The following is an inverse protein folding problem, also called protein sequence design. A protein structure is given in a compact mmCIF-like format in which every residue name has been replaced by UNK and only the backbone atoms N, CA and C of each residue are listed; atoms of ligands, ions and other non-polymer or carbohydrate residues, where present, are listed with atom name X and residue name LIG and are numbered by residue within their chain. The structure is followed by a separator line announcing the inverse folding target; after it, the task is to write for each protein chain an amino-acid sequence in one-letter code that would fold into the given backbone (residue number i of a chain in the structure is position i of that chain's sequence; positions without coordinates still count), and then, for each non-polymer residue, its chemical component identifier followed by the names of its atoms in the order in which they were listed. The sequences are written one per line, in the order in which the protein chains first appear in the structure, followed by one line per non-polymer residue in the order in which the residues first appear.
data_IF_824413922693
#
_entry.id   IF_824413922693
#
_cell.length_a   1.000
_cell.length_b   1.000
_cell.length_c   1.000
_cell.angle_alpha   90.00
_cell.angle_beta   90.00
_cell.angle_gamma   90.00
#
_symmetry.space_group_name_H-M   'P 1'
#
loop_
_entity.id
_entity.type
_entity.pdbx_description
1 polymer ?
#
# COMPACT_ATOMS: atom_id res chain seq x y z
N UNK A 1 15.62 -11.42 11.96
CA UNK A 1 14.33 -10.37 12.25
C UNK A 1 13.27 -10.88 11.14
N UNK A 2 11.89 -10.33 11.38
CA UNK A 2 10.73 -10.91 10.68
C UNK A 2 10.19 -9.64 9.95
N UNK A 3 10.11 -9.48 8.60
CA UNK A 3 9.43 -7.92 7.83
C UNK A 3 8.43 -8.48 7.07
N UNK A 4 7.14 -7.71 7.24
CA UNK A 4 6.39 -7.91 6.27
C UNK A 4 6.10 -6.53 5.48
N UNK A 5 6.12 -6.78 4.07
CA UNK A 5 5.94 -5.06 3.46
C UNK A 5 5.22 -5.09 2.67
N UNK A 6 4.09 -4.41 2.18
CA UNK A 6 3.16 -3.98 1.49
C UNK A 6 3.74 -2.27 0.52
N UNK A 7 4.42 -2.77 -0.81
CA UNK A 7 4.68 -2.07 -1.58
C UNK A 7 3.83 -1.75 -2.10
N UNK A 8 2.87 -0.65 -1.78
CA UNK A 8 1.91 0.30 -1.83
C UNK A 8 2.28 1.30 -3.41
N UNK A 9 1.80 1.62 -4.13
CA UNK A 9 1.80 2.71 -5.47
C UNK A 9 2.31 3.68 -4.22
N UNK A 10 1.04 4.10 -3.53
CA UNK A 10 1.59 5.35 -2.88
C UNK A 10 2.15 5.69 -1.79
N UNK A 11 2.05 4.36 -0.68
CA UNK A 11 2.28 4.32 0.58
C UNK A 11 3.41 2.73 -0.05
N UNK A 12 4.48 2.24 0.86
CA UNK A 12 5.31 1.13 1.47
C UNK A 12 4.85 1.59 2.60
N UNK A 13 4.55 0.48 3.42
CA UNK A 13 3.94 -0.04 5.05
C UNK A 13 4.65 -1.51 5.12
N UNK A 14 5.17 -1.47 5.92
CA UNK A 14 6.20 -2.50 7.14
C UNK A 14 5.93 -2.93 8.09
N UNK A 15 5.67 -3.95 8.76
CA UNK A 15 5.90 -4.52 9.90
C UNK A 15 7.64 -4.76 10.21
N UNK A 16 8.36 -4.18 10.41
CA UNK A 16 9.95 -4.81 11.25
C UNK A 16 9.44 -5.54 12.44
N UNK A 17 9.43 -6.58 12.75
CA UNK A 17 9.18 -7.56 14.39
C UNK A 17 7.67 -6.72 14.54
N UNK A 18 7.76 -6.19 15.32
CA UNK A 18 6.26 -5.44 16.01
C UNK A 18 6.51 -4.43 15.84
N UNK A 19 7.39 -3.86 14.92
CA UNK A 19 7.27 -2.37 14.80
C UNK A 19 6.20 -1.54 13.02
N UNK A 20 5.52 -0.82 13.36
CA UNK A 20 4.83 -0.40 12.11
C UNK A 20 5.83 0.97 11.64
N UNK A 21 5.73 0.75 10.83
CA UNK A 21 6.45 1.65 9.81
C UNK A 21 5.63 2.24 8.17
N UNK A 22 5.65 3.31 8.16
CA UNK A 22 4.93 3.75 6.91
C UNK A 22 5.80 4.99 6.02
N UNK A 23 5.71 4.95 4.66
CA UNK A 23 6.71 5.83 4.37
C UNK A 23 5.60 6.00 2.49
N UNK A 24 5.72 7.22 2.35
CA UNK A 24 5.03 7.23 1.01
C UNK A 24 6.52 6.77 -0.06
N UNK A 25 5.70 6.17 -0.96
CA UNK A 25 6.10 5.01 -2.21
C UNK A 25 7.13 5.91 -3.19
N UNK A 26 7.98 6.93 -2.95
CA UNK A 26 9.03 8.07 -3.49
C UNK A 26 10.02 8.29 -3.41
N UNK A 27 11.01 8.02 -4.07
CA UNK A 27 12.34 8.30 -4.27
C UNK A 27 12.96 9.35 -5.27
N UNK A 28 13.87 9.81 -4.59
CA UNK A 28 15.02 10.92 -5.76
C UNK A 28 16.35 10.52 -5.65
N UNK A 29 16.60 9.78 -6.66
CA UNK A 29 18.28 9.81 -6.93
C UNK A 29 19.02 10.94 -7.29
N UNK A 30 20.16 11.24 -6.34
CA UNK A 30 20.66 12.08 -6.46
C UNK A 30 22.35 11.56 -7.39
N UNK A 31 23.04 12.90 -7.72
CA UNK A 31 24.51 13.01 -8.07
C UNK A 31 25.06 13.42 -7.05
N UNK A 32 25.01 13.86 -5.81
CA UNK A 32 26.52 14.55 -4.78
C UNK A 32 25.30 14.78 -3.67
N UNK A 33 26.02 14.43 -2.46
CA UNK A 33 25.41 14.60 -1.17
C UNK A 33 24.78 16.18 -1.06
N UNK A 34 23.74 16.07 -0.49
CA UNK A 34 23.09 17.43 0.11
C UNK A 34 23.65 17.84 1.18
N UNK A 35 24.15 19.60 1.28
CA UNK A 35 24.48 20.07 2.74
C UNK A 35 23.94 19.45 3.65
N UNK A 36 24.61 19.37 5.09
CA UNK A 36 23.46 18.85 5.96
C UNK A 36 23.93 19.90 7.04
N UNK A 37 22.28 20.94 7.74
CA UNK A 37 22.03 21.55 8.14
C UNK A 37 22.33 20.91 9.82
N UNK A 38 21.85 20.21 9.75
CA UNK A 38 21.79 19.35 11.54
C UNK A 38 22.94 18.39 11.78
N UNK A 39 23.72 19.34 12.50
CA UNK A 39 25.22 18.43 13.17
C UNK A 39 24.71 17.93 15.02
N UNK A 40 23.53 17.98 15.10
CA UNK A 40 22.96 16.97 15.92
C UNK A 40 22.80 15.54 15.88
N UNK A 41 23.48 14.39 16.06
CA UNK A 41 23.08 13.08 15.88
C UNK A 41 21.81 12.74 16.80
N UNK A 42 21.30 12.94 17.45
CA UNK A 42 19.85 12.71 18.11
C UNK A 42 19.37 12.66 17.56
N UNK A 43 18.92 14.61 17.33
CA UNK A 43 18.18 14.97 16.49
C UNK A 43 17.70 13.89 15.16
N UNK A 44 19.21 13.55 14.52
CA UNK A 44 18.94 13.27 13.38
C UNK A 44 18.35 11.43 13.44
N UNK A 45 18.72 11.31 14.17
CA UNK A 45 18.13 9.74 14.63
C UNK A 45 16.39 9.66 14.86
N UNK A 46 16.17 11.01 15.40
CA UNK A 46 14.78 11.02 15.83
C UNK A 46 13.55 11.45 14.30
N UNK A 47 14.56 12.01 13.47
CA UNK A 47 13.78 12.26 12.37
C UNK A 47 14.50 11.46 11.34
N UNK A 48 14.82 10.27 11.79
CA UNK A 48 15.78 9.77 10.79
C UNK A 48 14.85 9.08 9.51
N UNK A 49 13.60 8.70 10.06
CA UNK A 49 12.71 7.85 8.90
C UNK A 49 12.14 8.92 7.81
N UNK A 50 12.18 9.98 8.85
CA UNK A 50 11.50 11.28 7.97
C UNK A 50 12.56 12.21 6.89
N UNK A 51 13.58 12.15 7.12
CA UNK A 51 14.94 12.38 6.53
C UNK A 51 15.71 11.55 5.95
N UNK A 52 15.18 10.39 5.51
CA UNK A 52 15.96 9.00 4.56
C UNK A 52 16.86 9.43 4.15
N UNK A 53 18.28 9.44 3.66
CA UNK A 53 19.22 9.76 2.64
C UNK A 53 20.09 8.76 3.02
N UNK A 54 20.20 7.58 1.84
CA UNK A 54 20.98 6.48 1.82
C UNK A 54 21.52 6.06 0.59
N UNK A 55 22.73 5.85 0.71
CA UNK A 55 23.42 5.33 -0.45
C UNK A 55 23.10 3.32 -0.67
N UNK A 56 22.36 3.47 -1.89
CA UNK A 56 22.27 1.56 -1.93
C UNK A 56 23.04 1.02 -3.18
N UNK A 57 24.07 0.05 -2.87
CA UNK A 57 24.66 -0.89 -3.63
C UNK A 57 24.01 -1.98 -3.27
N UNK A 58 23.91 -3.04 -4.69
CA UNK A 58 22.81 -4.25 -5.05
C UNK A 58 22.82 -4.28 -5.81
N UNK A 59 22.84 -5.78 -5.95
CA UNK A 59 22.35 -6.81 -7.63
C UNK A 59 20.85 -6.47 -7.98
N UNK A 60 20.00 -6.54 -6.67
CA UNK A 60 18.67 -6.20 -6.83
C UNK A 60 18.32 -5.28 -7.62
N UNK A 61 19.06 -3.87 -7.65
CA UNK A 61 18.65 -2.56 -8.27
C UNK A 61 19.89 -2.44 -9.92
N UNK A 62 19.34 -1.72 -10.74
CA UNK A 62 19.70 -1.69 -12.23
C UNK A 62 21.00 -0.89 -12.01
N UNK A 63 20.99 0.07 -10.52
CA UNK A 63 22.51 0.99 -10.48
C UNK A 63 22.50 1.44 -9.39
N UNK A 64 23.99 1.27 -8.73
CA UNK A 64 24.16 1.51 -7.50
C UNK A 64 23.63 3.37 -7.28
N UNK A 65 23.84 3.75 -5.86
CA UNK A 65 23.65 5.50 -6.03
C UNK A 65 22.78 6.06 -4.80
N UNK A 66 22.97 6.86 -4.83
CA UNK A 66 22.31 8.12 -3.59
C UNK A 66 20.90 7.98 -4.04
N UNK A 67 20.00 8.22 -2.43
CA UNK A 67 18.70 8.24 -2.87
C UNK A 67 18.20 9.11 -2.02
N UNK A 68 17.33 9.47 -1.73
CA UNK A 68 16.47 10.34 -0.75
C UNK A 68 15.33 9.43 -0.75
N UNK A 69 14.95 9.05 0.45
CA UNK A 69 13.26 8.13 -0.01
C UNK A 69 12.33 8.71 1.42
N UNK A 70 10.83 8.36 0.60
CA UNK A 70 10.25 8.96 1.56
C UNK A 70 9.73 10.16 1.49
N UNK A 71 8.97 10.28 2.69
CA UNK A 71 8.60 11.62 2.92
C UNK A 71 9.90 13.00 2.75
N UNK A 72 11.07 12.49 2.69
CA UNK A 72 12.35 13.42 2.12
C UNK A 72 12.28 13.55 1.00
N UNK A 73 12.14 12.52 0.51
CA UNK A 73 11.97 12.58 -1.27
C UNK A 73 10.83 13.44 -2.15
N UNK A 74 9.29 13.36 -1.29
CA UNK A 74 8.47 14.16 -1.71
C UNK A 74 8.43 15.38 -1.69
N UNK A 75 9.30 16.42 -0.95
CA UNK A 75 9.71 17.80 -0.51
C UNK A 75 10.35 17.73 -2.02
N UNK A 76 10.97 17.30 -2.79
CA UNK A 76 11.57 17.72 -4.15
C UNK A 76 10.56 17.63 -5.58
N UNK A 77 10.92 18.29 -6.71
CA UNK A 77 10.21 18.79 -7.36
C UNK A 77 10.06 17.23 -8.45
N UNK A 78 11.60 16.79 -8.51
CA UNK A 78 11.69 16.08 -9.28
C UNK A 78 12.18 14.34 -8.76
N UNK A 79 11.19 13.52 -8.57
CA UNK A 79 10.94 12.37 -7.91
C UNK A 79 10.55 11.55 -8.84
N UNK A 80 10.92 9.80 -8.30
CA UNK A 80 10.15 8.91 -9.02
C UNK A 80 9.58 8.66 -7.98
N UNK A 81 8.43 7.91 -9.04
CA UNK A 81 6.82 7.37 -8.16
C UNK A 81 6.60 5.90 -8.70
N UNK A 82 5.75 5.43 -8.52
CA UNK A 82 6.09 3.87 -8.43
C UNK A 82 4.75 4.11 -9.66
N UNK A 83 5.12 3.33 -10.69
CA UNK A 83 4.53 3.57 -12.08
C UNK A 83 3.21 2.41 -12.36
N UNK A 84 2.07 3.23 -12.30
CA UNK A 84 0.66 2.76 -11.96
C UNK A 84 0.30 2.64 -13.73
N UNK A 85 0.73 2.55 -14.77
CA UNK A 85 0.85 2.76 -15.82
C UNK A 85 1.23 1.71 -16.91
N UNK A 86 2.30 1.11 -16.78
CA UNK A 86 2.90 0.40 -17.38
C UNK A 86 3.40 -1.13 -16.30
N UNK A 87 2.89 -1.20 -14.99
CA UNK A 87 3.20 -2.43 -14.39
C UNK A 87 4.27 -2.88 -14.13
N UNK A 88 4.56 -3.97 -14.16
CA UNK A 88 6.20 -4.69 -13.60
C UNK A 88 6.21 -4.16 -12.61
N UNK A 89 5.44 -3.95 -11.37
CA UNK A 89 6.09 -3.85 -10.48
C UNK A 89 7.66 -4.65 -9.99
N UNK A 90 7.06 -6.18 -10.23
CA UNK A 90 8.40 -7.12 -9.70
C UNK A 90 10.00 -6.52 -10.63
N UNK A 91 9.78 -5.21 -11.48
CA UNK A 91 11.37 -5.50 -12.33
C UNK A 91 11.68 -3.87 -11.78
N UNK A 92 10.89 -2.91 -11.07
CA UNK A 92 10.99 -1.68 -10.76
C UNK A 92 11.99 -2.10 -9.38
N UNK A 93 13.20 -0.48 -9.13
CA UNK A 93 14.24 -0.39 -8.57
C UNK A 93 13.42 -0.05 -7.14
N UNK A 94 12.80 1.04 -7.68
CA UNK A 94 11.97 2.23 -6.25
C UNK A 94 11.52 0.79 -5.17
N UNK A 95 10.61 -0.13 -5.59
CA UNK A 95 9.98 -0.72 -4.17
C UNK A 95 11.14 -1.32 -3.31
N UNK A 96 12.21 -1.91 -4.07
CA UNK A 96 13.91 -2.76 -3.27
C UNK A 96 14.73 -1.30 -2.85
N UNK A 97 14.66 0.16 -3.22
CA UNK A 97 14.92 0.56 -2.79
C UNK A 97 14.72 1.23 -1.25
N UNK A 98 13.36 1.58 -1.23
CA UNK A 98 12.50 2.15 -0.30
C UNK A 98 12.87 0.27 1.13
N UNK A 99 12.60 -1.09 0.60
CA UNK A 99 12.68 -1.83 1.45
C UNK A 99 14.31 -1.76 2.41
N UNK A 100 14.80 -1.49 1.43
CA UNK A 100 16.51 -1.34 2.11
C UNK A 100 17.00 -0.52 2.85
N UNK A 101 16.26 0.53 2.34
CA UNK A 101 16.83 2.20 2.99
C UNK A 101 15.19 1.93 4.51
N UNK A 102 14.28 1.71 4.26
CA UNK A 102 13.64 1.53 5.87
C UNK A 102 14.18 0.47 6.72
N UNK A 103 14.42 -0.42 6.18
CA UNK A 103 15.06 -1.66 7.28
C UNK A 103 16.34 -1.35 7.77
N UNK A 104 17.04 -0.18 6.98
CA UNK A 104 18.93 -0.27 7.44
C UNK A 104 18.06 1.27 8.36
N UNK A 105 17.37 1.91 7.99
CA UNK A 105 16.67 3.01 9.16
C UNK A 105 16.13 2.77 10.31
N UNK A 106 15.59 1.71 10.50
CA UNK A 106 15.04 0.64 11.72
C UNK A 106 15.78 0.20 12.35
N UNK A 107 17.06 -0.23 11.82
CA UNK A 107 18.21 -1.22 12.35
C UNK A 107 18.98 -0.21 13.18
N UNK A 108 18.96 1.11 12.34
CA UNK A 108 20.87 1.48 13.18
C UNK A 108 19.27 2.41 14.37
N UNK A 109 18.27 2.74 13.91
CA UNK A 109 17.50 3.40 14.89
C UNK A 109 17.70 2.94 16.24
N UNK A 110 17.24 1.65 16.26
CA UNK A 110 17.06 0.74 17.21
C UNK A 110 18.80 0.45 17.88
N UNK A 111 19.10 -0.21 16.85
CA UNK A 111 20.83 0.38 17.83
C UNK A 111 21.37 1.11 18.32
N UNK A 112 20.85 2.73 18.23
CA UNK A 112 21.33 3.29 18.78
C UNK A 112 20.47 3.55 20.17
N UNK A 113 19.25 3.56 19.91
CA UNK A 113 18.41 3.80 21.22
C UNK A 113 18.65 2.60 22.40
N UNK A 114 19.31 1.44 22.12
CA UNK A 114 19.92 0.76 22.76
C UNK A 114 20.94 0.66 23.32
N UNK A 115 21.98 1.04 22.67
CA UNK A 115 23.49 1.69 22.99
C UNK A 115 23.67 2.76 23.43
N UNK A 116 22.86 3.80 22.87
CA UNK A 116 23.39 5.53 22.92
C UNK A 116 24.50 6.07 21.99
N UNK A 117 24.90 5.10 21.24
CA UNK A 117 25.55 5.77 20.14
C UNK A 117 25.41 4.81 18.81
N UNK A 118 26.14 6.02 18.20
CA UNK A 118 25.84 5.09 16.36
C UNK A 118 27.03 4.09 16.09
N UNK A 119 26.77 3.23 15.32
CA UNK A 119 27.14 2.06 14.90
C UNK A 119 27.64 2.39 13.59
N UNK A 120 29.17 1.72 13.46
CA UNK A 120 30.24 1.77 12.41
C UNK A 120 29.56 1.51 11.39
N UNK A 121 29.04 -0.35 11.58
CA UNK A 121 28.73 -1.31 10.63
C UNK A 121 27.56 -1.75 11.39
N UNK A 122 26.44 -2.34 10.33
CA UNK A 122 25.42 -3.27 11.15
C UNK A 122 25.33 -4.54 10.26
N UNK A 123 25.13 -5.70 10.86
CA UNK A 123 24.75 -6.93 9.73
C UNK A 123 23.19 -7.50 10.20
N UNK A 124 22.77 -7.22 9.40
CA UNK A 124 20.89 -7.57 9.34
C UNK A 124 20.61 -8.69 8.08
N UNK A 125 20.07 -9.44 9.33
CA UNK A 125 19.63 -10.94 8.43
C UNK A 125 17.74 -10.77 8.71
N UNK A 126 17.27 -10.96 7.50
CA UNK A 126 15.46 -10.81 7.85
C UNK A 126 15.19 -12.34 7.23
N UNK A 127 13.84 -12.28 7.45
CA UNK A 127 12.98 -13.30 6.78
C UNK A 127 11.94 -12.29 6.02
N UNK A 128 11.45 -12.19 5.12
CA UNK A 128 10.71 -11.37 3.93
C UNK A 128 9.21 -11.66 3.56
N UNK A 129 8.26 -11.15 4.09
CA UNK A 129 6.95 -11.22 3.22
C UNK A 129 6.64 -10.00 2.45
N UNK A 130 6.28 -10.05 0.90
CA UNK A 130 5.90 -9.19 0.33
C UNK A 130 4.40 -9.53 -0.55
N UNK A 131 4.23 -8.91 -1.25
CA UNK A 131 2.54 -9.26 -2.23
C UNK A 131 2.72 -8.34 -3.67
N UNK A 132 2.82 -8.61 -4.71
CA UNK A 132 2.78 -7.96 -5.84
C UNK A 132 1.18 -8.00 -6.52
N UNK A 133 0.56 -6.90 -7.00
CA UNK A 133 -0.66 -6.54 -7.78
C UNK A 133 -1.36 -8.33 -8.00
N UNK A 134 -2.38 -8.51 -8.09
CA UNK A 134 -3.00 -9.32 -8.57
C UNK A 134 -3.05 -9.53 -10.27
N UNK A 135 -3.04 -8.71 -10.58
CA UNK A 135 -3.42 -8.22 -12.26
C UNK A 135 -1.71 -8.58 -12.57
N UNK A 136 -1.18 -8.69 -11.75
CA UNK A 136 0.46 -8.82 -12.30
C UNK A 136 0.79 -10.16 -11.72
N UNK A 137 0.26 -11.20 -10.84
CA UNK A 137 0.94 -12.24 -9.99
C UNK A 137 0.88 -13.08 -10.87
N UNK A 138 1.95 -13.70 -11.22
CA UNK A 138 2.44 -15.22 -11.75
C UNK A 138 3.51 -15.74 -11.23
N UNK A 139 3.36 -17.32 -10.94
CA UNK A 139 4.36 -17.80 -10.15
C UNK A 139 5.94 -17.60 -10.67
N UNK A 140 6.12 -17.41 -12.17
CA UNK A 140 7.42 -16.54 -12.81
C UNK A 140 7.58 -15.41 -12.21
N UNK A 141 6.54 -14.34 -12.26
CA UNK A 141 7.44 -12.79 -11.94
C UNK A 141 7.31 -13.07 -9.89
N UNK A 142 6.60 -13.58 -9.70
CA UNK A 142 6.46 -14.00 -7.98
C UNK A 142 8.05 -14.45 -7.63
N UNK A 143 8.60 -15.71 -8.21
CA UNK A 143 9.49 -16.18 -8.29
C UNK A 143 10.97 -15.42 -8.66
N UNK A 144 10.52 -14.45 -9.59
CA UNK A 144 11.86 -13.39 -10.08
C UNK A 144 12.05 -12.24 -9.17
N UNK A 145 10.84 -12.22 -8.57
CA UNK A 145 11.15 -10.95 -7.28
C UNK A 145 11.70 -10.93 -6.22
N UNK A 146 11.31 -12.83 -5.97
CA UNK A 146 11.87 -13.49 -4.64
C UNK A 146 13.73 -13.52 -4.81
N UNK A 147 13.87 -14.20 -5.93
CA UNK A 147 15.16 -14.49 -6.25
C UNK A 147 16.01 -13.33 -6.57
N UNK A 148 15.86 -11.80 -6.92
CA UNK A 148 16.24 -10.77 -6.94
C UNK A 148 16.49 -10.67 -5.63
N UNK A 149 15.43 -10.32 -4.62
CA UNK A 149 15.66 -9.89 -3.10
C UNK A 149 16.64 -11.05 -2.61
N UNK A 150 16.01 -12.08 -2.52
CA UNK A 150 17.03 -13.77 -2.11
C UNK A 150 18.23 -13.48 -2.50
N UNK A 151 18.66 -13.85 -3.12
CA UNK A 151 20.06 -14.12 -3.77
C UNK A 151 21.29 -13.20 -3.49
N UNK A 152 21.09 -12.27 -2.71
CA UNK A 152 22.21 -11.18 -2.63
C UNK A 152 22.30 -10.88 -1.47
N UNK A 153 23.16 -10.33 -0.94
CA UNK A 153 23.59 -9.64 -0.19
C UNK A 153 23.33 -7.50 -0.58
N UNK A 154 22.93 -7.07 0.23
CA UNK A 154 22.71 -5.41 0.00
C UNK A 154 23.51 -4.49 1.02
N UNK A 155 24.56 -3.79 0.42
CA UNK A 155 24.65 -2.76 1.42
C UNK A 155 24.14 -1.09 1.05
N UNK A 156 24.00 -0.81 2.43
CA UNK A 156 23.19 0.01 2.36
C UNK A 156 23.96 1.24 3.49
N UNK A 157 24.41 2.15 2.91
CA UNK A 157 25.24 3.62 3.66
C UNK A 157 23.77 4.42 4.22
N UNK A 158 23.84 4.19 5.42
CA UNK A 158 22.58 5.18 6.03
C UNK A 158 23.85 6.76 6.50
N UNK A 159 23.47 8.07 5.81
CA UNK A 159 23.49 8.91 6.15
C UNK A 159 22.72 9.70 7.16
N UNK A 160 23.42 9.64 8.45
CA UNK A 160 23.02 10.42 9.88
C UNK A 160 23.85 11.70 10.47
N UNK A 161 23.04 12.91 10.05
CA UNK A 161 24.13 14.68 10.02
C UNK A 161 25.89 13.56 9.27
N UNK A 162 26.60 14.32 9.72
CA UNK A 162 27.83 14.04 8.98
C UNK A 162 28.33 12.65 9.16
N UNK A 163 27.61 11.50 10.13
CA UNK A 163 28.24 10.51 9.90
C UNK A 163 27.64 9.52 9.21
N UNK A 164 28.03 8.35 9.16
CA UNK A 164 27.85 7.39 8.43
C UNK A 164 27.48 6.08 8.95
N UNK A 165 26.68 5.28 8.47
CA UNK A 165 26.53 3.75 9.40
C UNK A 165 26.47 2.90 8.04
N UNK A 166 27.53 2.00 8.00
CA UNK A 166 27.47 1.14 6.79
C UNK A 166 26.32 -0.59 7.22
N UNK A 167 25.39 -0.79 6.18
CA UNK A 167 24.72 -2.15 6.96
C UNK A 167 24.17 -2.38 5.74
N UNK A 168 24.95 -4.12 6.10
CA UNK A 168 24.42 -5.28 5.11
C UNK A 168 23.51 -5.95 5.37
N UNK A 169 22.11 -5.83 4.59
CA UNK A 169 21.39 -6.43 4.83
C UNK A 169 21.34 -8.00 4.02
N UNK A 170 20.65 -8.92 4.79
CA UNK A 170 20.24 -10.15 3.40
C UNK A 170 19.67 -10.94 4.03
N UNK A 171 18.93 -11.84 3.02
CA UNK A 171 17.57 -12.36 3.42
C UNK A 171 17.78 -13.96 3.67
N UNK A 172 17.71 -14.55 4.24
CA UNK A 172 17.31 -15.53 4.94
C UNK A 172 15.97 -16.29 4.13
N UNK A 173 14.99 -15.92 3.85
CA UNK A 173 13.95 -16.47 3.05
C UNK A 173 13.29 -15.00 2.73
N UNK A 174 12.69 -15.39 1.40
CA UNK A 174 11.79 -13.94 1.12
C UNK A 174 10.72 -15.14 0.68
N UNK A 175 9.19 -14.74 0.87
CA UNK A 175 8.05 -14.86 0.37
C UNK A 175 7.00 -13.90 -0.31
N UNK A 176 6.67 -14.22 -1.45
CA UNK A 176 6.19 -13.20 -2.87
C UNK A 176 4.59 -14.00 -3.03
N UNK A 177 4.11 -12.97 -1.94
CA UNK A 177 2.07 -14.22 -2.43
C UNK A 177 1.51 -12.82 -2.95
N UNK A 178 0.25 -13.02 -3.84
CA UNK A 178 -0.39 -11.99 -4.15
C UNK A 178 -1.20 -11.31 -3.21
N UNK A 179 -1.61 -9.96 -3.75
CA UNK A 179 -1.99 -8.60 -2.91
C UNK A 179 -3.72 -9.53 -2.85
N UNK A 180 -4.27 -8.78 -1.86
CA UNK A 180 -5.63 -9.72 -1.53
C UNK A 180 -5.58 -10.68 -0.92
N UNK A 181 -4.42 -11.62 -0.77
CA UNK A 181 -4.55 -12.91 -0.14
C UNK A 181 -4.20 -13.10 1.26
N UNK A 182 -3.05 -11.92 1.69
CA UNK A 182 -2.83 -11.36 3.03
C UNK A 182 -4.11 -10.74 3.84
N UNK A 183 -4.83 -9.88 2.98
CA UNK A 183 -6.17 -9.48 3.86
C UNK A 183 -7.41 -10.42 4.05
N UNK A 184 -7.24 -11.82 3.68
CA UNK A 184 -8.06 -13.54 3.59
C UNK A 184 -7.48 -13.17 5.20
N UNK A 185 -6.28 -13.11 5.59
CA UNK A 185 -5.91 -13.61 7.15
C UNK A 185 -5.68 -12.77 7.38
N UNK A 186 -6.12 -11.27 7.82
CA UNK A 186 -6.32 -10.22 8.19
C UNK A 186 -8.30 -10.22 8.50
N UNK A 187 -8.66 -10.39 7.88
CA UNK A 187 -10.35 -10.73 8.47
C UNK A 187 -10.49 -11.96 8.80
N UNK A 188 -9.65 -13.63 8.81
CA UNK A 188 -10.04 -14.14 9.60
C UNK A 188 -9.43 -14.00 10.90
N UNK A 189 -8.19 -13.51 11.44
CA UNK A 189 -7.59 -13.14 12.70
C UNK A 189 -8.41 -11.87 13.21
N UNK A 190 -9.40 -11.10 12.70
CA UNK A 190 -9.62 -9.94 13.17
C UNK A 190 -10.64 -10.40 14.41
N UNK A 191 -11.13 -9.26 14.94
CA UNK A 191 -12.15 -9.68 16.00
C UNK A 191 -13.25 -9.08 15.10
N UNK A 192 -14.43 -9.11 15.77
CA UNK A 192 -15.88 -8.18 15.12
C UNK A 192 -16.28 -7.04 15.26
N UNK A 193 -14.88 -6.04 15.26
CA UNK A 193 -14.90 -4.84 15.04
C UNK A 193 -14.84 -4.63 13.64
N UNK A 194 -14.07 -5.34 13.03
CA UNK A 194 -13.78 -5.11 11.42
C UNK A 194 -14.93 -5.21 10.76
N UNK A 195 -16.08 -6.10 11.19
CA UNK A 195 -17.54 -6.23 10.74
C UNK A 195 -19.01 -5.38 11.12
N UNK A 196 -18.46 -4.13 11.74
CA UNK A 196 -19.26 -3.38 12.27
C UNK A 196 -20.31 -2.68 11.81
N UNK A 197 -20.12 -2.37 10.34
CA UNK A 197 -20.75 -1.59 9.45
C UNK A 197 -21.71 -2.73 8.80
N UNK A 198 -20.99 -3.97 8.80
CA UNK A 198 -21.96 -5.24 7.96
C UNK A 198 -23.41 -5.43 8.78
N UNK A 199 -22.63 -5.83 10.64
CA UNK A 199 -23.64 -6.15 11.37
C UNK A 199 -24.98 -5.38 11.66
N UNK A 200 -24.56 -3.92 11.46
CA UNK A 200 -25.58 -2.71 11.53
C UNK A 200 -26.12 -2.74 10.40
N UNK A 201 -25.75 -2.90 9.07
CA UNK A 201 -26.55 -3.41 7.73
C UNK A 201 -27.67 -4.55 7.62
N UNK A 202 -27.04 -5.43 8.29
CA UNK A 202 -27.91 -6.87 7.93
C UNK A 202 -28.99 -7.16 8.79
N UNK A 203 -28.49 -5.96 10.52
CA UNK A 203 -29.71 -6.46 10.99
C UNK A 203 -29.23 -7.67 11.91
N UNK A 204 -28.37 -8.33 12.08
CA UNK A 204 -27.73 -9.61 12.58
C UNK A 204 -27.77 -9.47 14.11
N UNK A 205 -29.20 -9.62 14.71
CA UNK A 205 -28.58 -10.32 16.06
C UNK A 205 -28.46 -11.54 16.23
N UNK A 206 -26.95 -11.52 16.71
CA UNK A 206 -26.13 -12.65 17.20
C UNK A 206 -25.24 -12.04 18.54
N UNK A 207 -25.18 -13.06 19.00
CA UNK A 207 -24.42 -13.05 20.88
C UNK A 207 -23.14 -12.76 20.56
N UNK A 208 -22.46 -12.20 21.39
CA UNK A 208 -21.14 -11.85 21.53
C UNK A 208 -20.56 -12.29 20.91
N UNK A 209 -20.05 -13.74 21.70
CA UNK A 209 -19.62 -14.95 21.57
C UNK A 209 -19.60 -15.58 19.99
N UNK A 210 -20.82 -15.73 19.41
CA UNK A 210 -20.76 -15.62 17.61
C UNK A 210 -20.24 -14.50 16.76
N UNK A 211 -20.52 -13.04 17.60
CA UNK A 211 -19.89 -12.20 16.37
C UNK A 211 -18.33 -12.40 16.26
N UNK A 212 -17.62 -12.40 17.55
CA UNK A 212 -16.13 -12.66 17.36
C UNK A 212 -15.93 -13.62 16.88
N UNK A 213 -16.69 -14.85 16.38
CA UNK A 213 -15.88 -15.93 15.39
C UNK A 213 -16.74 -15.53 13.85
N UNK A 214 -17.70 -14.44 14.05
CA UNK A 214 -17.81 -14.27 12.51
C UNK A 214 -17.11 -13.95 11.63
N UNK A 215 -15.96 -12.96 11.52
CA UNK A 215 -14.92 -12.94 10.73
C UNK A 215 -14.36 -13.83 9.96
N UNK A 216 -13.74 -15.06 11.05
CA UNK A 216 -13.05 -16.10 10.64
C UNK A 216 -14.25 -16.91 9.35
N UNK A 217 -15.43 -17.08 10.36
CA UNK A 217 -16.42 -17.37 8.84
C UNK A 217 -16.58 -17.17 7.66
N UNK A 218 -16.86 -16.06 7.67
CA UNK A 218 -16.64 -15.03 6.62
C UNK A 218 -15.82 -15.47 5.78
N UNK A 219 -14.24 -15.35 6.00
CA UNK A 219 -13.26 -15.79 5.38
C UNK A 219 -12.85 -17.26 4.97
N UNK A 220 -13.77 -18.24 5.58
CA UNK A 220 -14.22 -19.42 4.98
C UNK A 220 -14.93 -19.45 3.67
N UNK A 221 -15.45 -18.64 3.67
CA UNK A 221 -16.72 -18.35 2.42
C UNK A 221 -16.18 -17.86 0.93
N UNK A 222 -16.85 -18.02 -0.19
CA UNK A 222 -16.95 -17.75 -1.71
C UNK A 222 -16.79 -15.79 -1.68
N UNK A 223 -15.58 -15.27 -1.72
CA UNK A 223 -15.66 -13.52 -1.45
C UNK A 223 -15.15 -13.02 -2.75
N UNK A 224 -15.91 -11.95 -3.47
CA UNK A 224 -15.02 -11.02 -4.20
C UNK A 224 -14.93 -9.87 -3.25
N UNK A 225 -12.74 -10.32 -3.39
CA UNK A 225 -12.26 -8.81 -3.04
C UNK A 225 -12.30 -7.64 -3.52
N UNK A 226 -12.45 -6.45 -2.96
CA UNK A 226 -12.35 -5.41 -3.73
C UNK A 226 -11.74 -4.08 -3.37
N UNK A 227 -10.18 -4.40 -3.55
CA UNK A 227 -8.83 -3.55 -3.03
C UNK A 227 -9.00 -2.42 -3.46
N UNK A 228 -9.01 -1.13 -3.54
CA UNK A 228 -9.58 0.23 -3.82
C UNK A 228 -8.50 0.98 -3.17
N UNK A 229 -7.07 0.91 -4.28
CA UNK A 229 -5.64 1.66 -4.15
C UNK A 229 -6.04 3.54 -4.51
N UNK A 230 -5.04 4.01 -4.53
CA UNK A 230 -4.91 5.28 -5.28
C UNK A 230 -4.72 5.12 -6.72
N UNK A 231 -4.14 4.35 -6.81
CA UNK A 231 -3.72 4.17 -8.89
C UNK A 231 -4.25 2.98 -9.14
N UNK A 232 -5.11 2.51 -8.54
CA UNK A 232 -5.22 0.48 -8.92
C UNK A 232 -6.43 0.34 -8.10
N UNK A 233 -7.04 -0.50 -8.55
CA UNK A 233 -8.13 -1.28 -7.43
C UNK A 233 -7.84 -2.67 -8.31
N UNK A 234 -7.58 -3.58 -7.46
CA UNK A 234 -7.31 -5.09 -7.41
C UNK A 234 -8.69 -5.76 -6.97
N UNK A 235 -9.50 -6.79 -7.95
CA UNK A 235 -10.54 -7.96 -7.77
C UNK A 235 -10.05 -9.03 -7.40
N UNK A 236 -10.13 -9.58 -6.30
CA UNK A 236 -9.59 -10.93 -6.23
C UNK A 236 -10.46 -11.66 -5.71
N UNK A 237 -11.28 -12.82 -6.91
CA UNK A 237 -11.94 -13.74 -5.93
C UNK A 237 -11.48 -15.00 -5.34
N UNK A 238 -11.72 -15.11 -4.31
CA UNK A 238 -11.45 -16.55 -3.25
C UNK A 238 -12.59 -17.78 -3.46
N UNK A 239 -12.47 -18.64 -3.40
CA UNK A 239 -13.29 -19.79 -3.22
C UNK A 239 -12.96 -20.67 -1.91
N UNK A 240 -13.66 -20.05 -1.14
CA UNK A 240 -13.17 -20.43 0.60
C UNK A 240 -12.07 -19.52 1.13
N UNK A 241 -10.97 -20.48 1.12
CA UNK A 241 -9.63 -19.61 1.53
C UNK A 241 -8.30 -19.67 0.60
N UNK A 242 -8.68 -20.16 -0.62
CA UNK A 242 -8.25 -20.47 -2.05
C UNK A 242 -7.70 -19.01 -2.88
N UNK A 243 -7.20 -18.77 -3.40
CA UNK A 243 -7.36 -17.65 -4.64
C UNK A 243 -7.43 -18.59 -5.60
N UNK A 244 -8.19 -18.08 -6.50
CA UNK A 244 -8.90 -18.25 -7.92
C UNK A 244 -8.03 -17.37 -8.96
N UNK A 245 -6.91 -17.64 -9.43
CA UNK A 245 -5.99 -16.54 -10.08
C UNK A 245 -6.79 -16.24 -11.13
N UNK A 246 -6.92 -17.12 -12.06
CA UNK A 246 -7.96 -16.82 -13.47
C UNK A 246 -9.17 -16.22 -13.16
N UNK A 247 -9.57 -15.49 -11.59
CA UNK A 247 -10.84 -14.80 -11.85
C UNK A 247 -10.08 -13.16 -10.78
N UNK A 248 -8.72 -13.56 -10.63
CA UNK A 248 -8.54 -12.12 -10.10
C UNK A 248 -7.21 -11.12 -11.44
N UNK A 249 -8.00 -10.20 -11.13
CA UNK A 249 -7.35 -8.89 -11.97
C UNK A 249 -7.27 -7.50 -11.17
N UNK A 250 -6.67 -6.90 -12.32
CA UNK A 250 -6.92 -5.47 -11.51
C UNK A 250 -6.88 -3.99 -12.89
N UNK A 251 -7.47 -3.12 -11.72
CA UNK A 251 -7.97 -2.09 -13.15
C UNK A 251 -7.65 -0.67 -12.40
N UNK A 252 -7.53 0.20 -13.41
CA UNK A 252 -7.09 1.46 -13.32
C UNK A 252 -7.35 2.65 -12.91
N UNK A 253 -8.41 2.56 -11.96
CA UNK A 253 -9.25 3.30 -11.24
C UNK A 253 -8.83 3.59 -9.84
N UNK A 254 -9.23 4.48 -9.59
CA UNK A 254 -8.28 4.73 -7.85
C UNK A 254 -8.75 6.12 -7.63
N UNK A 255 -8.57 6.76 -6.27
CA UNK A 255 -8.56 8.59 -5.89
C UNK A 255 -7.50 8.97 -6.55
N UNK A 256 -6.46 9.11 -7.04
CA UNK A 256 -5.41 9.39 -7.84
C UNK A 256 -5.41 9.63 -9.75
N UNK A 257 -6.87 8.55 -10.32
CA UNK A 257 -7.05 9.09 -10.88
C UNK A 257 -8.61 9.71 -11.36
N UNK A 258 -9.29 9.50 -10.06
CA UNK A 258 -10.07 11.03 -10.18
C UNK A 258 -9.78 12.62 -10.03
N UNK A 259 -8.61 12.13 -9.01
CA UNK A 259 -7.40 13.38 -9.04
C UNK A 259 -6.70 14.40 -10.31
N UNK A 260 -6.63 13.44 -11.31
CA UNK A 260 -6.03 13.39 -12.51
C UNK A 260 -7.11 13.90 -13.21
N UNK A 261 -8.22 13.37 -13.26
CA UNK A 261 -9.17 13.41 -14.28
C UNK A 261 -9.50 15.15 -13.70
N UNK A 262 -9.98 15.36 -12.27
CA UNK A 262 -10.06 16.46 -12.05
C UNK A 262 -9.28 18.11 -12.61
N UNK A 263 -8.17 17.44 -12.08
CA UNK A 263 -7.10 18.59 -12.83
C UNK A 263 -7.72 18.62 -14.16
N UNK A 264 -7.53 17.74 -14.75
CA UNK A 264 -7.73 18.07 -16.27
C UNK A 264 -9.17 18.79 -16.59
N UNK A 265 -9.85 18.84 -15.89
CA UNK A 265 -11.55 19.17 -16.10
C UNK A 265 -11.37 20.84 -16.04
N UNK A 266 -10.17 21.41 -14.26
CA UNK A 266 -10.51 22.37 -13.85
C UNK A 266 -9.72 23.02 -15.22
N UNK A 267 -8.69 22.76 -15.94
CA UNK A 267 -7.72 22.68 -16.74
C UNK A 267 -8.48 23.68 -17.71
N UNK A 268 -9.19 22.48 -18.41
CA UNK A 268 -9.95 22.55 -19.42
C UNK A 268 -11.15 24.16 -19.26
N UNK A 269 -11.67 24.07 -17.80
CA UNK A 269 -12.42 25.26 -17.51
C UNK A 269 -11.79 26.96 -17.39
N UNK A 270 -10.23 26.99 -16.71
CA UNK A 270 -9.47 27.90 -16.72
C UNK A 270 -8.52 28.33 -18.21
N UNK A 271 -9.09 27.55 -19.09
CA UNK A 271 -8.45 28.00 -20.85
C UNK A 271 -7.43 27.14 -21.37
N UNK A 272 -6.83 26.48 -20.41
CA UNK A 272 -5.62 25.97 -20.45
C UNK A 272 -4.58 26.33 -19.58
N UNK A 273 -4.45 27.77 -19.16
CA UNK A 273 -3.60 28.13 -18.87
C UNK A 273 -2.72 27.59 -17.21
N UNK A 274 -3.61 26.79 -16.53
CA UNK A 274 -3.06 26.36 -15.40
C UNK A 274 -2.32 25.09 -15.48
N UNK A 275 -1.36 24.77 -14.74
CA UNK A 275 -0.33 23.37 -14.84
C UNK A 275 -0.46 22.95 -13.59
N UNK A 276 -1.06 22.09 -13.15
CA UNK A 276 -0.90 21.81 -11.41
C UNK A 276 -0.46 20.02 -11.72
N UNK A 277 0.25 19.92 -10.73
CA UNK A 277 0.65 18.63 -9.90
C UNK A 277 -0.75 18.59 -9.08
N UNK A 278 -0.95 17.13 -8.36
CA UNK A 278 -1.69 16.81 -7.67
C UNK A 278 -2.03 17.30 -6.44
N UNK A 279 -0.26 17.59 -5.84
CA UNK A 279 -0.65 17.96 -4.43
C UNK A 279 -0.62 19.39 -4.66
N UNK A 280 -0.38 20.27 -5.27
CA UNK A 280 -0.87 21.84 -5.24
C UNK A 280 -2.38 21.47 -5.70
N UNK A 281 -3.06 20.64 -6.67
CA UNK A 281 -4.57 20.57 -6.35
C UNK A 281 -5.13 20.40 -5.39
N UNK A 282 -4.80 19.52 -4.61
CA UNK A 282 -5.19 18.85 -3.14
C UNK A 282 -5.36 20.50 -2.21
N UNK A 283 -4.01 21.42 -2.29
CA UNK A 283 -3.75 22.26 -1.61
C UNK A 283 -4.87 23.32 -1.77
N UNK A 284 -5.23 23.72 -3.37
CA UNK A 284 -6.04 24.63 -4.07
C UNK A 284 -7.82 24.35 -3.25
N UNK A 285 -8.06 22.62 -3.17
CA UNK A 285 -8.87 21.82 -2.59
C UNK A 285 -9.22 22.10 -1.19
N UNK A 286 -8.34 22.27 -0.67
CA UNK A 286 -8.29 22.35 0.82
C UNK A 286 -8.45 23.58 0.85
N UNK A 287 -8.14 24.60 0.54
CA UNK A 287 -7.37 26.29 1.19
C UNK A 287 -8.90 26.96 0.99
N UNK A 288 -9.79 26.79 1.75
CA UNK A 288 -11.26 27.71 1.68
C UNK A 288 -10.95 29.51 0.81
N UNK A 289 -9.55 30.07 0.88
CA UNK A 289 -9.68 30.98 0.52
C UNK A 289 -8.99 31.25 -0.43
N UNK A 290 -8.52 30.08 -1.53
CA UNK A 290 -7.94 29.77 -2.54
C UNK A 290 -9.30 30.70 -3.98
N UNK A 291 -9.31 30.94 -4.82
CA UNK A 291 -10.27 31.71 -5.95
C UNK A 291 -10.73 30.28 -6.97
N UNK A 292 -9.86 29.61 -6.75
CA UNK A 292 -10.48 28.00 -7.62
C UNK A 292 -10.82 26.91 -6.65
N UNK A 293 -11.49 27.26 -5.50
CA UNK A 293 -11.72 26.24 -4.44
C UNK A 293 -12.53 25.52 -4.87
N UNK A 294 -13.77 26.55 -5.02
CA UNK A 294 -15.32 25.78 -5.07
C UNK A 294 -14.84 24.87 -6.53
N UNK A 295 -14.32 25.53 -7.83
CA UNK A 295 -14.35 24.05 -8.82
C UNK A 295 -13.66 23.18 -8.68
N UNK A 296 -12.57 23.33 -8.04
CA UNK A 296 -11.77 21.93 -7.61
C UNK A 296 -12.66 21.07 -6.71
N UNK A 297 -13.16 21.58 -5.74
CA UNK A 297 -14.21 20.77 -5.31
C UNK A 297 -15.00 19.90 -6.13
N UNK A 298 -15.61 20.82 -7.00
CA UNK A 298 -17.04 20.57 -8.10
C UNK A 298 -16.31 19.41 -8.69
N UNK A 299 -15.26 19.36 -9.36
CA UNK A 299 -14.16 19.06 -10.34
C UNK A 299 -14.01 17.46 -9.57
N UNK A 300 -13.66 17.49 -8.73
CA UNK A 300 -13.05 16.57 -7.68
C UNK A 300 -14.36 15.37 -7.36
N UNK A 301 -15.63 16.17 -7.25
CA UNK A 301 -17.00 15.59 -6.89
C UNK A 301 -17.35 14.87 -8.53
N UNK A 302 -16.94 15.58 -9.39
CA UNK A 302 -17.61 14.83 -10.49
C UNK A 302 -16.61 13.67 -11.02
N UNK A 303 -15.65 13.84 -11.24
CA UNK A 303 -14.30 12.52 -11.17
C UNK A 303 -14.49 11.89 -10.13
N UNK A 304 -15.23 11.84 -8.83
CA UNK A 304 -14.58 10.98 -8.50
C UNK A 304 -16.62 9.92 -8.34
N UNK A 305 -17.62 10.41 -8.94
CA UNK A 305 -18.85 9.79 -9.45
C UNK A 305 -18.68 8.95 -11.06
N UNK A 306 -17.77 10.00 -11.35
CA UNK A 306 -17.53 9.17 -12.98
C UNK A 306 -16.35 7.59 -12.80
N UNK A 307 -15.60 7.62 -11.55
CA UNK A 307 -15.29 6.87 -11.04
C UNK A 307 -15.43 5.38 -10.21
N UNK A 308 -16.60 6.26 -9.44
CA UNK A 308 -17.45 5.08 -8.65
C UNK A 308 -18.13 4.12 -9.60
N UNK A 309 -19.00 4.77 -10.65
CA UNK A 309 -19.85 4.12 -11.74
C UNK A 309 -18.49 2.95 -12.21
N UNK A 310 -17.29 3.54 -13.01
CA UNK A 310 -16.23 2.46 -13.38
C UNK A 310 -16.16 1.07 -12.80
N UNK A 311 -16.00 1.58 -11.02
CA UNK A 311 -16.19 0.57 -10.24
C UNK A 311 -16.98 -0.25 -10.18
N UNK A 312 -17.99 0.21 -9.66
CA UNK A 312 -19.13 -0.05 -10.12
C UNK A 312 -19.58 -1.52 -10.87
N UNK A 313 -19.65 -0.95 -12.16
CA UNK A 313 -19.16 -2.00 -13.54
C UNK A 313 -18.05 -3.25 -13.22
N UNK A 314 -16.89 -2.36 -13.05
CA UNK A 314 -15.93 -3.75 -12.58
C UNK A 314 -16.53 -4.69 -11.52
N UNK A 315 -16.62 -4.21 -10.38
CA UNK A 315 -17.47 -5.23 -9.54
C UNK A 315 -18.46 -6.41 -10.01
N UNK A 316 -19.51 -5.40 -10.72
CA UNK A 316 -20.52 -6.16 -11.80
C UNK A 316 -20.35 -7.76 -12.48
N UNK A 317 -19.10 -6.95 -13.23
CA UNK A 317 -18.85 -7.72 -14.22
C UNK A 317 -17.65 -9.28 -13.40
N UNK A 318 -16.98 -8.69 -12.77
CA UNK A 318 -16.11 -9.77 -11.25
C UNK A 318 -17.55 -10.84 -10.89
N UNK A 319 -18.33 -9.80 -10.69
CA UNK A 319 -19.30 -11.13 -10.13
C UNK A 319 -19.97 -11.84 -10.65
N UNK A 320 -20.50 -11.52 -12.37
CA UNK A 320 -20.88 -12.04 -12.85
C UNK A 320 -19.66 -13.47 -13.85
N UNK A 321 -18.56 -13.18 -13.73
CA UNK A 321 -17.42 -13.76 -14.04
C UNK A 321 -17.31 -15.17 -12.98
N UNK A 322 -17.57 -15.06 -11.76
CA UNK A 322 -17.63 -16.20 -10.41
C UNK A 322 -18.68 -17.59 -11.06
N UNK A 323 -19.65 -17.12 -12.13
CA UNK A 323 -20.91 -17.73 -12.17
C UNK A 323 -21.74 -17.95 -11.00
N UNK A 324 -22.07 -16.88 -10.04
CA UNK A 324 -22.68 -16.53 -9.24
C UNK A 324 -22.39 -17.62 -8.07
N UNK A 325 -20.71 -18.10 -7.54
CA UNK A 325 -20.33 -18.44 -6.43
C UNK A 325 -19.81 -17.69 -5.85
N UNK A 326 -20.44 -16.78 -5.39
CA UNK A 326 -19.99 -15.54 -4.32
C UNK A 326 -21.21 -15.62 -3.42
N UNK A 327 -20.37 -15.41 -1.74
CA UNK A 327 -21.52 -15.12 -1.05
C UNK A 327 -21.08 -13.68 -0.57
N UNK A 328 -20.08 -12.69 -0.41
CA UNK A 328 -19.76 -11.77 -0.22
C UNK A 328 -18.80 -10.96 -1.16
N UNK A 329 -19.37 -9.16 -1.34
CA UNK A 329 -18.62 -8.22 -1.67
C UNK A 329 -17.71 -7.68 -0.80
N UNK A 330 -16.57 -8.45 -0.20
CA UNK A 330 -15.28 -7.43 0.45
C UNK A 330 -14.41 -5.41 -0.21
N UNK A 331 -14.87 -4.67 0.46
CA UNK A 331 -14.40 -3.40 0.13
C UNK A 331 -13.29 -2.52 0.88
N UNK A 332 -12.26 -2.59 0.31
CA UNK A 332 -10.97 -2.23 1.77
C UNK A 332 -10.40 -1.35 0.80
N UNK A 333 -9.03 -1.00 1.33
CA UNK A 333 -8.05 -0.07 0.25
C UNK A 333 -8.29 1.00 0.60
N UNK A 334 -7.13 2.12 0.98
CA UNK A 334 -7.11 3.46 1.13
C UNK A 334 -8.52 4.47 0.33
N UNK A 335 -8.76 3.85 -0.94
CA UNK A 335 -9.94 4.69 -2.13
C UNK A 335 -10.81 4.39 -1.37
N UNK A 336 -11.06 3.27 -0.80
CA UNK A 336 -12.80 2.50 -0.07
C UNK A 336 -13.10 4.14 0.67
N UNK A 337 -12.27 4.57 1.58
CA UNK A 337 -12.75 5.46 2.14
C UNK A 337 -13.36 6.56 1.70
N UNK A 338 -12.04 7.01 0.52
CA UNK A 338 -12.35 8.17 -0.46
C UNK A 338 -13.83 8.24 -1.36
N UNK A 339 -14.38 6.51 -1.53
CA UNK A 339 -15.57 6.76 -3.12
C UNK A 339 -16.67 5.80 -1.74
N UNK A 340 -16.72 5.70 -0.79
CA UNK A 340 -17.74 5.08 0.13
C UNK A 340 -18.79 6.18 -0.28
N UNK A 341 -19.10 7.12 -0.31
CA UNK A 341 -20.51 8.11 -0.51
C UNK A 341 -21.01 8.42 -2.14
N UNK A 342 -20.36 7.76 -2.69
CA UNK A 342 -20.77 7.83 -4.31
C UNK A 342 -20.40 6.17 -4.53
N UNK A 343 -20.37 5.23 -3.82
CA UNK A 343 -20.52 3.91 -4.28
C UNK A 343 -21.15 2.94 -3.34
N UNK A 344 -21.18 3.15 -2.07
CA UNK A 344 -21.74 2.45 -0.86
C UNK A 344 -23.12 1.73 -1.28
N UNK A 345 -23.78 2.69 -1.31
CA UNK A 345 -25.33 2.53 -1.89
C UNK A 345 -25.89 2.22 -3.34
N UNK A 346 -24.63 2.23 -3.64
CA UNK A 346 -25.09 1.16 -5.47
C UNK A 346 -24.70 -0.13 -5.59
N UNK A 347 -24.07 -0.19 -4.59
CA UNK A 347 -23.12 -1.45 -4.37
C UNK A 347 -23.96 -2.42 -3.31
N UNK A 348 -25.04 -1.71 -2.39
CA UNK A 348 -25.79 -2.37 -2.20
C UNK A 348 -26.41 -2.94 -2.84
N UNK A 349 -27.15 -2.36 -3.65
CA UNK A 349 -28.68 -2.17 -4.60
C UNK A 349 -28.55 -3.64 -5.14
N UNK A 350 -26.95 -3.43 -5.86
CA UNK A 350 -26.40 -4.49 -6.80
C UNK A 350 -26.33 -5.86 -5.96
N UNK A 351 -26.00 -5.42 -4.79
CA UNK A 351 -25.79 -7.04 -3.72
C UNK A 351 -26.81 -7.43 -3.75
N UNK A 352 -27.90 -7.06 -3.31
CA UNK A 352 -29.47 -7.50 -2.65
C UNK A 352 -29.84 -8.09 -3.74
N UNK A 353 -29.86 -7.06 -5.70
CA UNK A 353 -30.42 -7.96 -6.55
C UNK A 353 -29.65 -9.28 -6.79
N UNK A 354 -27.83 -9.34 -6.63
CA UNK A 354 -27.42 -10.13 -6.68
C UNK A 354 -27.72 -11.55 -5.84
N UNK A 355 -28.12 -11.08 -4.94
CA UNK A 355 -28.22 -11.73 -3.76
C UNK A 355 -27.00 -12.20 -2.82
N UNK A 356 -26.46 -10.99 -2.96
CA UNK A 356 -24.92 -11.65 -2.21
C UNK A 356 -25.02 -10.38 -0.64
N UNK A 357 -24.10 -10.36 -0.34
CA UNK A 357 -23.99 -9.47 0.94
C UNK A 357 -22.11 -8.47 0.97
N UNK A 358 -22.48 -7.29 1.12
CA UNK A 358 -21.44 -6.49 0.99
C UNK A 358 -20.82 -6.09 2.70
N UNK A 359 -19.38 -6.33 2.40
CA UNK A 359 -18.44 -6.12 3.43
C UNK A 359 -18.10 -4.97 3.61
N UNK A 360 -17.94 -3.99 3.67
CA UNK A 360 -17.31 -2.70 3.90
C UNK A 360 -16.35 -2.50 5.05
N UNK A 361 -15.42 -2.68 4.86
CA UNK A 361 -14.53 -2.64 5.78
C UNK A 361 -14.28 -1.48 6.16
N UNK A 362 -14.25 -1.39 7.78
CA UNK A 362 -14.18 0.51 8.25
C UNK A 362 -12.50 0.73 7.93
N UNK A 363 -12.86 2.04 8.34
CA UNK A 363 -11.33 2.97 8.05
C UNK A 363 -10.50 2.98 8.59
N UNK A 364 -10.72 2.97 10.29
CA UNK A 364 -9.80 1.81 10.71
C UNK A 364 -8.66 0.55 10.48
N UNK A 365 -9.32 -0.52 9.56
CA UNK A 365 -8.79 -1.33 9.12
C UNK A 365 -8.50 -1.39 7.99
N UNK A 366 -9.47 -0.89 7.10
CA UNK A 366 -9.48 -1.16 5.74
C UNK A 366 -8.21 -0.50 4.91
N UNK A 367 -7.18 0.81 5.37
CA UNK A 367 -5.43 0.54 4.65
C UNK A 367 -4.54 -0.20 4.97
N UNK A 368 -4.74 -1.05 6.29
CA UNK A 368 -3.84 -1.65 6.67
C UNK A 368 -3.68 -3.52 6.46
N UNK A 369 -5.22 -3.68 5.86
CA UNK A 369 -5.42 -5.10 5.71
C UNK A 369 -4.40 -6.05 5.01
N UNK A 370 -3.92 -5.82 4.04
CA UNK A 370 -2.58 -6.21 3.27
C UNK A 370 -1.62 -6.37 4.01
N UNK A 371 -0.89 -5.29 4.37
CA UNK A 371 0.70 -5.69 5.81
C UNK A 371 0.40 -6.29 7.19
N UNK A 372 -1.04 -6.13 7.98
CA UNK A 372 -1.61 -6.65 8.81
C UNK A 372 -1.82 -8.32 8.82
N UNK A 373 -2.32 -8.49 7.53
CA UNK A 373 -2.32 -9.84 6.36
C UNK A 373 -0.57 -10.71 6.30
N UNK A 374 -0.04 -9.94 5.68
CA UNK A 374 1.53 -10.24 5.52
C UNK A 374 2.28 -10.70 6.90
N UNK A 375 2.21 -9.93 7.97
CA UNK A 375 2.72 -10.00 9.65
C UNK A 375 1.55 -11.60 10.04
N UNK A 376 0.78 -11.46 9.91
CA UNK A 376 -0.14 -12.89 10.50
C UNK A 376 -0.09 -13.82 9.50
N UNK A 377 0.74 -13.86 8.30
CA UNK A 377 1.44 -14.70 7.48
C UNK A 377 2.56 -15.65 8.03
N UNK A 378 3.43 -14.34 8.50
CA UNK A 378 4.72 -14.49 8.42
C UNK A 378 4.27 -15.65 10.03
N UNK A 379 4.13 -15.06 10.97
CA UNK A 379 3.91 -15.67 12.36
C UNK A 379 3.03 -16.69 12.73
N UNK A 380 2.02 -16.87 11.92
CA UNK A 380 1.15 -18.64 11.90
C UNK A 380 1.54 -19.61 10.87
N UNK A 381 1.96 -19.25 9.48
CA UNK A 381 2.06 -20.07 8.54
C UNK A 381 3.66 -19.98 7.78
N UNK A 382 4.47 -19.21 7.68
CA UNK A 382 5.25 -18.99 7.39
C UNK A 382 6.70 -18.80 7.64
N UNK A 383 6.98 -18.37 9.07
CA UNK A 383 7.93 -18.98 9.58
C UNK A 383 7.31 -19.20 11.54
N UNK A 384 6.28 -19.86 11.53
CA UNK A 384 6.06 -19.92 12.87
C UNK A 384 7.11 -21.22 13.09
#
# INVERSE_FOLDING_TARGET
MLIAADLGNSETKMYINDQFLKQPSVIKRLFSKPENLELDVEKSILNLDHELLVNVSSQAIRRDGLFMIGERASRSADVENMNIKLGNKYKHDLPVIMLLGMVASHEVRNQYMEQGALPNFLEVKAKLSTAIPASEHTNEKAEALRRRILDHSHHVTLHVGEQQVNVQVSFDDVNVTQEGIPALYTLRAANHEILKDYVSLYDYNISEEKLDKLPKKIAEKNIVHVDIGDGTTEFNYTEKLNPVLDLSDGQRFGVGHATQEAINLLKSEVGGYLDLNRQQFMDIHRDRNNPLHKDAVNKLMEAKYTQSRLLLEAVQEKVVQTAGRVNFIMVYGGGSIQFKTELYEDLIEFAADAKLEVIWVPEEYAINMNVDGLRILNEKVLYA
#
